data_IF_636051633749
#
_entry.id   IF_636051633749
#
_cell.length_a   1.000
_cell.length_b   1.000
_cell.length_c   1.000
_cell.angle_alpha   90.00
_cell.angle_beta   90.00
_cell.angle_gamma   90.00
#
_symmetry.space_group_name_H-M   'P 1'
#
loop_
_entity.id
_entity.type
_entity.pdbx_description
1 polymer ?
#
# COMPACT_ATOMS: atom_id res chain seq x y z
N UNK A 1 13.34 20.82 20.20
CA UNK A 1 12.49 21.28 19.31
C UNK A 1 11.32 20.50 19.28
N UNK A 2 9.96 21.35 19.63
CA UNK A 2 8.94 20.56 19.47
C UNK A 2 8.27 19.82 18.41
N UNK A 3 8.32 18.75 18.60
CA UNK A 3 8.34 17.49 17.17
C UNK A 3 6.33 17.97 17.28
N UNK A 4 6.04 19.39 15.90
CA UNK A 4 4.89 19.48 15.48
C UNK A 4 4.53 17.84 14.54
N UNK A 5 3.17 17.46 15.75
CA UNK A 5 2.50 16.78 15.30
C UNK A 5 1.11 17.18 14.43
N UNK A 6 0.95 18.60 14.26
CA UNK A 6 -0.54 19.15 14.30
C UNK A 6 -1.01 18.49 12.62
N UNK A 7 0.29 18.68 11.70
CA UNK A 7 -0.37 17.72 10.10
C UNK A 7 -1.14 16.35 10.08
N UNK A 8 -0.70 15.69 11.55
CA UNK A 8 -0.82 14.51 11.64
C UNK A 8 -2.40 14.31 12.19
N UNK A 9 -2.60 15.49 13.73
CA UNK A 9 -4.00 15.51 13.75
C UNK A 9 -5.34 15.64 12.96
N UNK A 10 -5.36 16.56 11.66
CA UNK A 10 -5.93 16.91 10.36
C UNK A 10 -6.88 15.02 9.80
N UNK A 11 -5.41 14.51 9.32
CA UNK A 11 -5.28 13.09 8.56
C UNK A 11 -5.82 12.23 9.53
N UNK A 12 -5.49 12.60 10.99
CA UNK A 12 -6.24 11.21 11.67
C UNK A 12 -8.20 11.37 11.81
N UNK A 13 -8.02 12.63 11.76
CA UNK A 13 -9.57 12.76 12.26
C UNK A 13 -10.23 12.90 11.15
N UNK A 14 -9.41 13.12 10.10
CA UNK A 14 -10.68 12.93 8.52
C UNK A 14 -10.40 11.69 7.88
N UNK A 15 -9.40 10.91 7.98
CA UNK A 15 -8.89 9.33 7.83
C UNK A 15 -9.61 8.21 8.96
N UNK A 16 -9.27 8.46 10.27
CA UNK A 16 -9.91 7.76 10.62
C UNK A 16 -11.36 8.16 10.97
N UNK A 17 -11.75 9.40 10.91
CA UNK A 17 -13.33 9.22 11.24
C UNK A 17 -14.14 8.52 9.21
N UNK A 18 -13.66 8.86 8.39
CA UNK A 18 -13.80 8.17 7.60
C UNK A 18 -13.99 6.72 7.36
N UNK A 19 -12.72 6.15 7.80
CA UNK A 19 -12.66 4.77 8.01
C UNK A 19 -13.66 4.06 8.75
N UNK A 20 -14.23 4.99 10.15
CA UNK A 20 -15.27 4.32 11.12
C UNK A 20 -16.53 4.34 10.44
N UNK A 21 -16.85 5.96 9.48
CA UNK A 21 -18.08 5.48 8.71
C UNK A 21 -18.24 4.93 7.49
N UNK A 22 -16.90 4.37 6.75
CA UNK A 22 -16.90 3.40 5.82
C UNK A 22 -17.39 2.11 6.01
N UNK A 23 -16.68 1.10 7.54
CA UNK A 23 -16.68 0.19 8.16
C UNK A 23 -18.41 -0.46 8.67
N UNK A 24 -18.46 1.10 9.50
CA UNK A 24 -19.64 0.91 10.25
C UNK A 24 -21.49 1.21 8.84
N UNK A 25 -20.96 1.63 8.02
CA UNK A 25 -22.12 1.75 6.96
C UNK A 25 -21.55 0.41 6.05
N UNK A 26 -20.65 -0.01 5.62
CA UNK A 26 -20.28 -1.16 5.07
C UNK A 26 -21.11 -2.40 5.92
N UNK A 27 -20.80 -2.56 7.12
CA UNK A 27 -21.43 -3.63 7.96
C UNK A 27 -22.86 -3.39 7.59
N UNK A 28 -23.26 -2.26 8.42
CA UNK A 28 -25.15 -1.87 7.66
C UNK A 28 -25.42 -2.12 6.76
N UNK A 29 -24.81 -2.54 5.45
CA UNK A 29 -25.34 -2.68 3.88
C UNK A 29 -25.21 -4.12 4.27
N UNK A 30 -24.57 -4.63 4.60
CA UNK A 30 -24.32 -6.26 4.18
C UNK A 30 -25.47 -6.70 5.36
N UNK A 31 -25.71 -6.71 6.72
CA UNK A 31 -26.27 -6.89 7.91
C UNK A 31 -27.89 -6.41 6.57
N UNK A 32 -28.08 -5.45 5.97
CA UNK A 32 -29.22 -5.31 4.96
C UNK A 32 -29.31 -6.20 3.56
N UNK A 33 -28.90 -7.11 3.21
CA UNK A 33 -28.17 -7.88 2.06
C UNK A 33 -27.86 -6.96 0.76
N UNK A 34 -27.41 -5.92 1.23
CA UNK A 34 -26.43 -5.00 -0.13
C UNK A 34 -25.03 -5.85 -0.01
N UNK A 35 -24.81 -6.63 -1.34
CA UNK A 35 -23.27 -7.31 -1.23
C UNK A 35 -22.26 -6.35 -1.86
N UNK A 36 -22.88 -5.08 -1.92
CA UNK A 36 -21.38 -4.18 -2.25
C UNK A 36 -20.82 -3.28 -0.76
N UNK A 37 -21.88 -3.79 0.73
CA UNK A 37 -20.79 -3.32 1.66
C UNK A 37 -19.91 -3.66 1.91
N UNK A 38 -19.85 -4.82 1.01
CA UNK A 38 -18.13 -5.43 1.73
C UNK A 38 -17.39 -4.14 1.01
N UNK A 39 -17.62 -3.46 -0.29
CA UNK A 39 -16.48 -2.43 -0.83
C UNK A 39 -16.38 -1.07 0.15
N UNK A 40 -17.92 -0.89 1.30
CA UNK A 40 -17.48 -0.13 2.22
C UNK A 40 -16.36 -0.71 3.54
N UNK A 41 -16.56 -1.78 3.69
CA UNK A 41 -15.82 -2.29 4.95
C UNK A 41 -14.26 -2.08 4.01
N UNK A 42 -13.98 -3.14 2.71
CA UNK A 42 -12.30 -2.77 2.57
C UNK A 42 -12.03 -1.14 1.99
N UNK A 43 -12.93 -0.37 2.02
CA UNK A 43 -12.51 1.21 1.77
C UNK A 43 -12.31 1.77 3.10
N UNK A 44 -12.99 1.52 4.29
CA UNK A 44 -12.76 1.90 5.81
C UNK A 44 -11.31 0.90 6.47
N UNK A 45 -11.22 -0.34 5.91
CA UNK A 45 -9.33 -0.55 6.20
C UNK A 45 -8.44 -0.09 5.19
N UNK A 46 -8.98 0.16 4.00
CA UNK A 46 -7.48 0.54 3.34
C UNK A 46 -7.45 2.16 3.81
N UNK A 47 -8.67 3.06 4.33
CA UNK A 47 -8.43 4.34 5.36
C UNK A 47 -7.19 4.25 6.21
N UNK A 48 -7.95 3.28 6.68
CA UNK A 48 -6.95 3.03 8.46
C UNK A 48 -5.72 2.35 7.83
N UNK A 49 -5.18 1.59 7.35
CA UNK A 49 -4.09 1.02 6.69
C UNK A 49 -3.61 2.48 6.12
N UNK A 50 -4.14 2.89 5.47
CA UNK A 50 -3.01 4.38 4.63
C UNK A 50 -2.72 5.31 6.22
N UNK A 51 -3.88 5.45 6.86
CA UNK A 51 -3.50 6.71 8.39
C UNK A 51 -2.18 5.79 9.10
N UNK A 52 -2.43 4.30 9.32
CA UNK A 52 -1.49 3.56 10.07
C UNK A 52 -0.47 3.66 9.42
N UNK A 53 -0.06 3.55 7.60
CA UNK A 53 1.28 3.86 6.74
C UNK A 53 1.53 5.05 7.29
N UNK A 54 0.92 6.52 7.11
CA UNK A 54 1.60 8.07 6.89
C UNK A 54 2.33 8.20 8.51
N UNK A 55 1.54 7.94 9.67
CA UNK A 55 2.05 7.48 10.71
C UNK A 55 3.40 7.13 11.00
N UNK A 56 3.11 5.52 10.31
CA UNK A 56 4.76 5.55 10.47
C UNK A 56 5.99 5.81 9.69
N UNK A 57 5.19 7.15 8.82
CA UNK A 57 6.60 6.96 7.64
C UNK A 57 6.61 8.37 8.55
N UNK A 58 5.72 9.05 8.97
CA UNK A 58 6.05 9.91 10.40
C UNK A 58 7.15 9.89 11.42
N UNK A 59 7.26 8.99 11.63
CA UNK A 59 7.70 8.74 12.96
C UNK A 59 9.19 8.38 12.25
N UNK A 60 9.35 7.28 11.30
CA UNK A 60 10.80 7.18 10.85
C UNK A 60 11.04 8.63 10.32
N UNK A 61 10.65 9.64 9.64
CA UNK A 61 11.29 11.22 9.36
C UNK A 61 11.73 11.53 10.52
N UNK A 62 10.81 11.74 11.24
CA UNK A 62 10.72 12.19 12.67
C UNK A 62 12.81 11.55 13.28
N UNK A 63 12.69 10.10 13.60
CA UNK A 63 13.78 9.63 14.02
C UNK A 63 15.39 9.67 13.28
N UNK A 64 14.57 10.19 11.90
CA UNK A 64 15.88 10.24 11.01
C UNK A 64 16.17 11.85 10.78
N UNK A 65 15.32 13.09 11.38
CA UNK A 65 15.22 14.12 11.52
C UNK A 65 16.41 14.55 12.90
N UNK A 66 16.11 13.91 14.04
CA UNK A 66 16.76 13.42 15.28
C UNK A 66 17.92 13.27 15.45
N UNK A 67 18.33 12.30 14.46
CA UNK A 67 19.41 11.61 14.20
C UNK A 67 20.61 12.57 13.64
N UNK A 68 20.57 13.26 13.13
CA UNK A 68 21.11 14.60 11.89
C UNK A 68 21.34 15.90 13.01
N UNK A 69 20.02 16.18 13.38
CA UNK A 69 20.47 16.97 14.81
C UNK A 69 21.94 16.39 15.79
N UNK A 70 21.61 14.91 16.14
CA UNK A 70 22.84 14.79 16.67
C UNK A 70 24.53 14.72 16.27
N UNK A 71 24.34 14.95 15.28
CA UNK A 71 25.92 14.36 14.40
C UNK A 71 26.64 16.28 14.68
N UNK A 72 28.20 15.79 14.75
CA UNK A 72 28.53 17.61 14.99
C UNK A 72 28.51 17.92 13.76
N UNK A 73 28.09 17.84 12.77
CA UNK A 73 28.08 18.19 11.40
C UNK A 73 26.75 18.16 10.41
N UNK A 74 25.77 18.49 11.17
CA UNK A 74 24.47 18.35 11.20
C UNK A 74 23.91 18.61 9.68
N UNK A 75 24.56 19.80 8.86
CA UNK A 75 24.43 20.22 7.58
C UNK A 75 24.84 19.31 6.57
N UNK A 76 26.72 18.48 6.23
CA UNK A 76 26.71 17.54 6.16
C UNK A 76 26.21 16.14 6.12
N UNK A 77 25.80 15.80 6.78
CA UNK A 77 25.11 14.66 7.90
C UNK A 77 23.57 14.60 6.76
N UNK A 78 23.43 15.55 6.44
CA UNK A 78 21.44 15.41 5.57
C UNK A 78 22.12 15.16 4.01
N UNK A 79 23.54 15.41 3.67
CA UNK A 79 23.85 15.20 2.21
C UNK A 79 24.44 13.80 1.97
N UNK A 80 24.94 12.76 2.63
CA UNK A 80 25.19 11.75 2.96
C UNK A 80 24.10 10.53 2.86
N UNK A 81 22.85 11.44 3.36
CA UNK A 81 21.83 10.28 3.10
C UNK A 81 21.06 9.52 1.92
N UNK A 82 20.47 8.70 2.14
CA UNK A 82 20.03 7.74 1.00
C UNK A 82 18.76 8.77 0.22
N UNK A 83 18.70 8.70 -1.04
CA UNK A 83 17.52 9.57 -1.68
C UNK A 83 16.46 8.80 -2.73
N UNK A 84 15.29 9.01 -3.00
CA UNK A 84 15.61 8.13 -4.10
C UNK A 84 14.83 6.79 -4.45
N UNK A 85 14.84 6.26 -5.48
CA UNK A 85 14.76 4.61 -5.98
C UNK A 85 13.13 4.36 -5.99
N UNK A 86 12.87 5.52 -6.50
CA UNK A 86 11.20 5.29 -7.34
C UNK A 86 11.24 3.96 -8.18
N UNK A 87 11.98 4.28 -9.13
CA UNK A 87 12.52 3.59 -10.74
C UNK A 87 12.71 1.67 -9.67
N UNK A 88 13.53 2.17 -9.11
CA UNK A 88 13.91 0.41 -8.31
C UNK A 88 12.89 -0.42 -7.49
N UNK A 89 11.78 0.23 -6.57
CA UNK A 89 10.79 0.00 -6.20
C UNK A 89 9.58 -0.60 -7.23
N UNK A 90 9.34 0.53 -8.00
CA UNK A 90 8.36 0.47 -9.07
C UNK A 90 8.85 -1.20 -10.01
N UNK A 91 9.99 -1.11 -10.05
CA UNK A 91 10.67 -2.40 -11.35
C UNK A 91 10.26 -3.60 -10.93
N UNK A 92 10.59 -3.75 -9.23
CA UNK A 92 10.73 -4.78 -8.42
C UNK A 92 9.30 -5.18 -8.79
N UNK A 93 8.11 -3.94 -8.58
CA UNK A 93 6.59 -4.50 -7.65
C UNK A 93 6.19 -5.01 -9.57
N UNK A 94 6.36 -4.25 -10.35
CA UNK A 94 5.86 -4.95 -11.48
C UNK A 94 6.63 -6.23 -11.58
N UNK A 95 8.03 -6.41 -12.09
CA UNK A 95 7.98 -7.97 -12.44
C UNK A 95 7.58 -8.89 -11.53
N UNK A 96 7.06 -8.54 -10.35
CA UNK A 96 6.17 -9.66 -9.41
C UNK A 96 4.50 -9.71 -10.15
N UNK A 97 4.07 -8.12 -10.58
CA UNK A 97 2.82 -8.39 -10.96
C UNK A 97 3.00 -9.38 -12.27
N UNK A 98 4.07 -9.17 -13.01
CA UNK A 98 4.11 -10.15 -14.40
C UNK A 98 4.32 -11.55 -13.69
N UNK A 99 5.49 -11.58 -12.77
CA UNK A 99 5.59 -13.02 -12.55
C UNK A 99 3.86 -14.03 -11.93
N UNK A 100 2.89 -12.81 -11.06
CA UNK A 100 2.01 -13.46 -10.61
C UNK A 100 0.80 -13.64 -11.90
N UNK A 101 0.82 -12.55 -12.91
CA UNK A 101 0.12 -12.64 -14.30
C UNK A 101 0.14 -13.97 -14.83
N UNK A 102 1.75 -14.29 -15.54
CA UNK A 102 2.30 -15.26 -16.06
C UNK A 102 1.71 -16.72 -15.12
N UNK A 103 1.66 -16.99 -13.93
CA UNK A 103 1.25 -17.91 -12.93
C UNK A 103 -0.25 -18.51 -13.56
N UNK A 104 -0.86 -17.09 -13.16
CA UNK A 104 -2.61 -17.18 -13.49
C UNK A 104 -2.71 -17.88 -15.10
N UNK A 105 -1.84 -17.62 -15.88
CA UNK A 105 -2.08 -17.54 -17.36
C UNK A 105 -1.43 -19.16 -17.53
N UNK A 106 0.16 -19.92 -16.78
CA UNK A 106 -0.14 -21.11 -16.99
C UNK A 106 -1.20 -22.12 -16.01
N UNK A 107 -1.59 -21.13 -15.09
CA UNK A 107 -2.79 -22.51 -14.07
C UNK A 107 -3.75 -22.41 -14.93
N UNK A 108 -4.36 -21.54 -15.64
CA UNK A 108 -5.32 -21.61 -16.49
C UNK A 108 -5.39 -22.36 -17.24
N UNK A 109 -3.68 -22.38 -18.30
CA UNK A 109 -3.33 -23.26 -19.28
C UNK A 109 -3.61 -24.67 -19.11
N UNK A 110 -3.14 -25.38 -17.67
CA UNK A 110 -3.41 -26.43 -17.20
C UNK A 110 -4.36 -27.04 -16.23
N UNK A 111 -5.34 -25.86 -16.98
CA UNK A 111 -6.94 -26.52 -15.93
C UNK A 111 -7.50 -27.82 -16.11
N UNK A 112 -7.04 -27.90 -17.02
CA UNK A 112 -7.35 -29.70 -17.77
C UNK A 112 -7.37 -30.57 -16.85
N UNK A 113 -6.02 -30.49 -16.12
CA UNK A 113 -5.47 -31.60 -14.97
C UNK A 113 -5.55 -30.89 -13.42
N UNK A 114 -6.35 -30.42 -13.21
CA UNK A 114 -6.84 -29.85 -11.80
C UNK A 114 -8.46 -30.20 -11.59
N UNK A 115 -8.52 -30.57 -10.54
CA UNK A 115 -9.88 -30.70 -9.97
C UNK A 115 -10.88 -29.56 -10.82
N UNK A 116 -12.23 -29.93 -11.19
CA UNK A 116 -12.93 -28.39 -11.42
C UNK A 116 -12.26 -27.59 -12.19
N UNK A 117 -12.56 -28.04 -13.58
CA UNK A 117 -11.31 -27.40 -14.66
C UNK A 117 -12.17 -26.24 -14.76
N UNK A 118 -12.95 -25.63 -15.03
CA UNK A 118 -14.14 -24.83 -15.64
C UNK A 118 -14.22 -23.93 -14.02
N UNK A 119 -14.09 -23.95 -13.19
CA UNK A 119 -13.96 -23.18 -11.85
C UNK A 119 -12.70 -22.49 -11.85
N UNK A 120 -11.92 -23.16 -11.87
CA UNK A 120 -10.36 -23.02 -11.96
C UNK A 120 -10.35 -21.79 -13.27
N UNK A 121 -10.57 -22.12 -14.26
CA UNK A 121 -10.55 -21.10 -15.63
C UNK A 121 -11.19 -19.61 -15.24
N UNK A 122 -12.61 -20.11 -14.18
CA UNK A 122 -13.48 -18.51 -13.99
C UNK A 122 -12.69 -18.30 -12.94
N UNK A 123 -11.80 -18.69 -12.15
CA UNK A 123 -11.45 -17.85 -10.85
C UNK A 123 -10.03 -17.32 -11.63
N UNK A 124 -9.09 -17.79 -12.01
CA UNK A 124 -8.03 -17.48 -12.79
C UNK A 124 -8.16 -16.37 -13.68
N UNK A 125 -9.50 -16.32 -14.86
CA UNK A 125 -10.17 -15.27 -15.52
C UNK A 125 -10.29 -14.10 -14.88
N UNK A 126 -10.74 -14.07 -13.35
CA UNK A 126 -11.00 -13.04 -12.59
C UNK A 126 -10.02 -12.53 -11.80
N UNK A 127 -9.07 -13.46 -11.67
CA UNK A 127 -7.73 -12.53 -10.77
C UNK A 127 -7.19 -11.86 -11.99
N UNK A 128 -7.41 -12.50 -13.40
CA UNK A 128 -6.68 -11.76 -14.38
C UNK A 128 -7.49 -10.06 -14.76
N UNK A 129 -8.61 -10.24 -14.29
CA UNK A 129 -9.37 -8.74 -15.09
C UNK A 129 -8.64 -8.11 -13.38
N UNK A 130 -8.38 -8.38 -12.76
CA UNK A 130 -7.93 -7.80 -11.33
C UNK A 130 -6.71 -7.32 -11.69
N UNK A 131 -5.85 -8.34 -12.34
CA UNK A 131 -4.51 -7.66 -12.47
C UNK A 131 -4.67 -6.22 -13.17
N UNK A 132 -5.39 -6.69 -13.95
CA UNK A 132 -5.08 -5.09 -15.33
C UNK A 132 -5.05 -4.20 -14.42
N UNK A 133 -5.83 -3.11 -13.74
CA UNK A 133 -5.62 -2.07 -13.31
C UNK A 133 -4.51 -2.19 -12.12
N UNK A 134 -4.28 -3.26 -11.55
CA UNK A 134 -2.76 -4.04 -10.81
C UNK A 134 -1.92 -3.10 -11.68
N UNK A 135 -1.58 -3.33 -12.76
CA UNK A 135 -0.23 -2.99 -13.40
C UNK A 135 0.18 -1.68 -13.72
N UNK A 136 -0.93 -0.65 -13.02
CA UNK A 136 -0.41 0.76 -13.00
C UNK A 136 0.11 0.74 -11.70
N UNK A 137 -1.28 0.52 -10.91
CA UNK A 137 -1.35 0.88 -9.41
C UNK A 137 -0.52 0.19 -8.66
N UNK A 138 -0.10 -1.29 -8.65
CA UNK A 138 0.84 -1.54 -7.40
C UNK A 138 1.92 -1.28 -7.82
N UNK A 139 3.25 -0.95 -8.77
CA UNK A 139 3.89 -0.64 -9.45
C UNK A 139 4.17 1.23 -9.08
N UNK A 140 3.32 1.93 -8.91
CA UNK A 140 3.26 3.27 -8.61
C UNK A 140 3.12 3.11 -6.87
N UNK A 141 2.61 2.68 -6.54
CA UNK A 141 2.89 2.48 -4.80
C UNK A 141 4.05 2.04 -4.72
N UNK A 142 4.43 0.71 -4.83
CA UNK A 142 5.66 0.12 -5.12
C UNK A 142 6.63 1.44 -5.22
N UNK A 143 6.85 1.94 -5.73
CA UNK A 143 7.89 2.78 -5.77
C UNK A 143 7.69 4.22 -5.13
N UNK A 144 6.33 4.33 -5.01
CA UNK A 144 6.52 5.47 -3.93
C UNK A 144 6.78 4.85 -2.27
N UNK A 145 6.37 3.53 -2.29
CA UNK A 145 6.63 3.52 -0.97
C UNK A 145 8.36 2.88 -0.90
N UNK A 146 8.89 2.69 -1.78
CA UNK A 146 10.15 2.29 -1.56
C UNK A 146 11.31 3.68 -1.60
N UNK A 147 10.24 4.29 -2.31
CA UNK A 147 11.44 5.79 -2.20
C UNK A 147 11.19 6.44 -1.28
N UNK A 148 9.92 6.42 -0.60
CA UNK A 148 9.72 7.27 0.96
C UNK A 148 10.42 6.31 1.72
N UNK A 149 10.75 4.69 1.99
CA UNK A 149 11.58 4.11 2.79
C UNK A 149 12.66 4.44 2.82
N UNK A 150 13.45 4.47 1.53
CA UNK A 150 14.67 5.11 1.46
C UNK A 150 15.44 5.94 1.69
N UNK A 151 14.30 6.89 1.72
CA UNK A 151 14.29 8.36 2.01
C UNK A 151 14.71 8.63 3.89
N UNK A 152 13.84 7.80 4.24
CA UNK A 152 13.84 8.24 5.68
C UNK A 152 14.29 7.07 6.40
N UNK A 153 15.10 6.52 5.68
CA UNK A 153 16.46 5.45 6.07
C UNK A 153 17.33 6.14 6.81
N UNK A 154 18.55 5.76 7.76
CA UNK A 154 19.07 6.07 8.31
C UNK A 154 21.09 5.35 8.13
N UNK A 155 20.40 4.30 7.22
CA UNK A 155 21.38 3.59 6.60
C UNK A 155 21.28 3.30 5.11
#
# INVERSE_FOLDING_TARGET
>A
MATSYAHVGCASVLLGGAGVVFLGGGFEAIRNGYPMGWLGVFGGLGLWLLLAFLYWLTFRANRRRAWVERQPYSHFAGQSLKRGGFWRGFLWTWGVVIAVHALVFLVSGFAELLPHPDQVRGLMMLIGLVLLPAHLVLPILGGTVWSLLRSTSLR
#
